data_IF_020613944515
#
_entry.id   IF_020613944515
#
_cell.length_a   1.000
_cell.length_b   1.000
_cell.length_c   1.000
_cell.angle_alpha   90.00
_cell.angle_beta   90.00
_cell.angle_gamma   90.00
#
_symmetry.space_group_name_H-M   'P 1'
#
loop_
_entity.id
_entity.type
_entity.pdbx_description
1 polymer ?
#
# COMPACT_ATOMS: atom_id res chain seq x y z
N UNK A 1 -10.59 -6.38 -40.42
CA UNK A 1 -9.77 -6.12 -39.67
C UNK A 1 -9.93 -4.86 -38.66
N UNK A 2 -10.31 -5.46 -37.24
CA UNK A 2 -10.45 -3.95 -36.65
C UNK A 2 -9.12 -3.58 -35.83
N UNK A 3 -9.41 -2.30 -35.70
CA UNK A 3 -8.14 -1.79 -35.31
C UNK A 3 -7.91 -1.96 -33.84
N UNK A 4 -7.17 -2.87 -33.29
CA UNK A 4 -6.79 -2.95 -31.83
C UNK A 4 -6.47 -1.65 -31.20
N UNK A 5 -7.22 -0.91 -30.90
CA UNK A 5 -6.51 0.76 -29.94
C UNK A 5 -5.70 0.74 -29.12
N UNK A 6 -4.10 1.15 -29.54
CA UNK A 6 -3.07 1.06 -29.21
C UNK A 6 -2.72 1.47 -27.38
N UNK A 7 -3.98 2.46 -27.01
CA UNK A 7 -4.40 2.62 -26.07
C UNK A 7 -4.49 1.50 -24.76
N UNK A 8 -5.12 0.55 -25.29
CA UNK A 8 -5.36 -0.86 -24.46
C UNK A 8 -3.94 -1.51 -23.65
N UNK A 9 -2.91 -1.19 -24.31
CA UNK A 9 -1.95 -2.16 -24.19
C UNK A 9 -1.06 -2.07 -23.07
N UNK A 10 -1.21 -0.77 -22.57
CA UNK A 10 -0.78 -0.07 -21.08
C UNK A 10 -0.93 -0.06 -20.01
N UNK A 11 -2.28 -0.41 -19.67
CA UNK A 11 -2.46 -0.75 -18.29
C UNK A 11 -2.48 -2.28 -17.61
N UNK A 12 -1.39 -2.49 -17.08
CA UNK A 12 -1.19 -3.51 -16.18
C UNK A 12 -0.47 -2.75 -15.45
N UNK A 13 -1.42 -2.11 -14.44
CA UNK A 13 -1.60 -1.66 -12.98
C UNK A 13 -2.17 -2.56 -12.47
N UNK A 14 -1.80 -3.18 -11.28
CA UNK A 14 -2.74 -3.42 -10.09
C UNK A 14 -3.18 -2.54 -9.69
N UNK A 15 -4.51 -2.69 -10.05
CA UNK A 15 -5.68 -1.77 -9.50
C UNK A 15 -6.14 -1.62 -8.39
N UNK A 16 -5.86 -1.15 -6.74
CA UNK A 16 -6.39 -1.61 -5.59
C UNK A 16 -7.85 -1.44 -6.15
N UNK A 17 -8.39 -2.62 -5.76
CA UNK A 17 -9.90 -2.68 -5.59
C UNK A 17 -10.57 -2.71 -4.52
N UNK A 18 -10.68 -1.34 -3.75
CA UNK A 18 -11.41 -1.45 -2.17
C UNK A 18 -12.50 -0.74 -2.65
N UNK A 19 -13.65 -1.16 -1.34
CA UNK A 19 -14.59 -0.29 -0.96
C UNK A 19 -14.06 1.08 -0.89
N UNK A 20 -14.84 2.46 -1.44
CA UNK A 20 -14.68 3.57 -1.27
C UNK A 20 -14.28 4.21 0.03
N UNK A 21 -14.56 3.52 0.97
CA UNK A 21 -14.27 3.75 2.40
C UNK A 21 -13.51 3.63 2.91
N UNK A 22 -12.85 2.24 2.34
CA UNK A 22 -11.80 1.77 2.60
C UNK A 22 -10.10 1.94 1.83
N UNK A 23 -10.80 2.49 0.79
CA UNK A 23 -9.28 3.31 -0.21
C UNK A 23 -9.48 4.53 0.97
N UNK A 24 -9.99 5.46 0.95
CA UNK A 24 -10.19 6.58 1.84
C UNK A 24 -9.47 6.70 3.41
N UNK A 25 -9.94 5.86 3.69
CA UNK A 25 -9.11 5.26 5.27
C UNK A 25 -7.76 4.55 4.90
N UNK A 26 -7.09 4.12 3.96
CA UNK A 26 -5.66 3.89 3.54
C UNK A 26 -5.02 5.23 3.48
N UNK A 27 -5.86 6.24 2.42
CA UNK A 27 -5.00 6.84 1.89
C UNK A 27 -5.13 8.08 3.53
N UNK A 28 -5.85 8.45 3.84
CA UNK A 28 -5.68 8.99 5.39
C UNK A 28 -4.85 8.67 6.03
N UNK A 29 -4.09 7.44 6.36
CA UNK A 29 -2.89 7.45 7.05
C UNK A 29 -1.85 6.80 6.00
N UNK A 30 -1.77 6.91 4.94
CA UNK A 30 -1.01 7.35 4.17
C UNK A 30 -0.37 8.71 4.17
N UNK A 31 -1.18 9.55 4.38
CA UNK A 31 -1.18 10.93 4.56
C UNK A 31 -0.70 11.58 5.60
N UNK A 32 -0.97 10.88 6.74
CA UNK A 32 -0.51 11.15 8.43
C UNK A 32 0.97 10.58 8.42
N UNK A 33 1.27 9.45 7.95
CA UNK A 33 2.60 8.79 8.05
C UNK A 33 3.26 9.99 6.98
N UNK A 34 3.24 10.43 6.14
CA UNK A 34 4.15 11.52 5.24
C UNK A 34 4.58 12.38 6.17
N UNK A 35 3.06 13.27 6.95
CA UNK A 35 3.52 14.15 7.65
C UNK A 35 4.33 14.00 8.87
N UNK A 36 4.42 12.58 9.28
CA UNK A 36 5.32 11.85 10.51
C UNK A 36 6.69 11.90 10.06
N UNK A 37 7.02 11.46 8.83
CA UNK A 37 8.19 11.39 7.67
C UNK A 37 8.64 12.45 7.82
N UNK A 38 7.88 13.39 7.24
CA UNK A 38 8.76 15.01 6.87
C UNK A 38 9.35 15.53 8.49
N UNK A 39 8.35 15.46 9.35
CA UNK A 39 9.22 15.70 10.73
C UNK A 39 10.19 15.08 11.21
N UNK A 40 10.33 13.47 10.75
CA UNK A 40 11.50 13.42 11.22
C UNK A 40 12.65 13.59 10.11
N UNK A 41 12.49 13.64 8.97
CA UNK A 41 13.58 14.52 7.87
C UNK A 41 14.17 15.82 8.56
N UNK A 42 13.09 16.40 9.15
CA UNK A 42 13.44 18.16 9.69
C UNK A 42 14.27 17.23 11.10
N UNK A 43 13.82 16.42 11.67
CA UNK A 43 14.61 16.46 12.85
C UNK A 43 16.59 15.63 12.36
N UNK A 44 16.31 15.52 11.63
CA UNK A 44 17.80 14.57 11.11
C UNK A 44 18.46 16.33 10.71
N UNK A 45 17.98 16.97 9.68
CA UNK A 45 18.18 18.40 9.42
C UNK A 45 18.67 19.30 10.42
N UNK A 46 18.11 19.14 11.58
CA UNK A 46 17.84 19.94 12.56
C UNK A 46 19.32 19.40 13.79
N UNK A 47 20.01 18.38 13.26
CA UNK A 47 20.87 17.64 14.42
C UNK A 47 20.19 16.84 15.32
N UNK A 48 19.01 16.95 15.67
CA UNK A 48 18.39 16.42 16.98
C UNK A 48 19.33 14.84 17.96
N UNK A 49 18.47 14.65 18.87
CA UNK A 49 19.41 13.86 19.41
C UNK A 49 18.58 12.08 18.49
N UNK A 50 19.66 10.94 18.80
CA UNK A 50 19.41 9.83 17.76
C UNK A 50 18.07 9.10 18.70
N UNK A 51 18.48 8.98 19.85
CA UNK A 51 17.06 8.24 20.20
C UNK A 51 15.54 8.97 19.75
N UNK A 52 15.81 10.34 20.12
CA UNK A 52 14.16 10.81 19.62
C UNK A 52 14.06 10.59 18.06
N UNK A 53 14.96 10.30 17.47
CA UNK A 53 14.87 10.10 15.69
C UNK A 53 13.90 9.18 15.64
N UNK A 54 14.82 7.88 16.20
CA UNK A 54 14.69 6.77 16.12
C UNK A 54 13.27 6.50 16.85
N UNK A 55 12.68 7.30 17.81
CA UNK A 55 11.27 6.96 18.39
C UNK A 55 10.50 7.23 17.31
N UNK A 56 10.53 8.67 16.63
CA UNK A 56 9.34 9.05 16.14
C UNK A 56 9.42 8.56 14.56
N UNK A 57 10.76 7.83 13.89
CA UNK A 57 10.83 6.74 13.04
C UNK A 57 10.04 5.58 13.20
N UNK A 58 10.20 4.97 14.45
CA UNK A 58 9.17 3.82 14.68
C UNK A 58 7.86 3.80 14.93
N UNK A 59 7.67 5.57 15.43
CA UNK A 59 6.24 5.72 15.28
C UNK A 59 5.51 5.97 13.33
N UNK A 60 6.53 6.47 12.90
CA UNK A 60 6.22 6.21 11.33
C UNK A 60 5.55 4.77 11.26
N UNK A 61 6.75 4.07 11.32
CA UNK A 61 6.81 2.46 11.23
C UNK A 61 5.30 1.79 11.36
N UNK A 62 5.41 2.21 12.56
CA UNK A 62 3.99 1.40 13.31
C UNK A 62 2.36 2.28 12.98
N UNK A 63 2.45 3.69 11.72
CA UNK A 63 1.24 4.17 11.60
C UNK A 63 1.04 3.96 10.28
N UNK A 64 2.30 3.03 9.36
CA UNK A 64 1.82 2.77 8.28
C UNK A 64 1.25 0.53 8.27
N UNK A 65 1.59 0.14 9.26
CA UNK A 65 1.56 -1.61 9.18
C UNK A 65 -0.70 -1.40 9.36
N UNK A 66 -1.21 -0.68 9.50
CA UNK A 66 -2.72 -1.05 9.97
C UNK A 66 -3.05 -1.05 7.90
N UNK A 67 -2.46 0.07 7.16
CA UNK A 67 -2.52 0.54 5.75
C UNK A 67 -1.81 -0.89 5.38
N UNK A 68 -0.71 -1.54 4.97
CA UNK A 68 0.00 -2.37 4.32
C UNK A 68 -1.25 -3.78 4.54
N UNK A 69 -1.53 -3.90 6.00
CA UNK A 69 -2.76 -5.04 6.70
C UNK A 69 -3.75 -4.86 5.69
N UNK A 70 -4.26 -3.78 5.14
CA UNK A 70 -5.96 -3.58 4.98
C UNK A 70 -5.37 -3.54 3.42
N UNK A 71 -4.33 -3.51 2.26
CA UNK A 71 -4.16 -3.77 1.44
C UNK A 71 -4.26 -5.36 1.00
N UNK A 72 -3.15 -6.22 1.79
CA UNK A 72 -2.64 -7.83 1.71
C UNK A 72 -4.20 -8.17 1.87
N UNK A 73 -5.12 -7.81 2.72
CA UNK A 73 -6.60 -8.15 3.07
C UNK A 73 -7.44 -8.18 2.09
N UNK A 74 -6.96 -7.24 1.08
CA UNK A 74 -7.88 -6.95 -0.45
C UNK A 74 -7.73 -8.12 -0.98
N UNK A 75 -6.28 -7.67 -1.34
CA UNK A 75 -6.12 -9.26 -2.31
C UNK A 75 -6.55 -10.39 -1.93
N UNK A 76 -6.16 -10.87 -0.94
CA UNK A 76 -6.46 -12.19 0.08
C UNK A 76 -8.42 -12.12 -0.60
N UNK A 77 -9.30 -11.21 -0.34
CA UNK A 77 -10.51 -11.04 -0.30
C UNK A 77 -10.97 -11.72 -1.73
N UNK A 78 -10.00 -10.98 -3.17
CA UNK A 78 -9.92 -11.05 -4.22
C UNK A 78 -10.18 -12.79 -4.75
N UNK A 79 -8.78 -13.22 -3.63
CA UNK A 79 -8.45 -14.51 -4.27
C UNK A 79 -9.35 -15.25 -3.98
N UNK A 80 -10.09 -15.04 -2.83
CA UNK A 80 -11.01 -16.03 -2.28
C UNK A 80 -12.24 -16.22 -2.91
N UNK A 81 -13.17 -14.53 -3.27
CA UNK A 81 -14.00 -14.59 -3.66
C UNK A 81 -13.93 -14.91 -5.42
N UNK A 82 -13.09 -14.52 -5.88
CA UNK A 82 -13.00 -14.65 -7.68
C UNK A 82 -13.63 -13.62 -8.41
N UNK A 83 -13.88 -12.53 -7.74
CA UNK A 83 -14.26 -11.10 -8.07
C UNK A 83 -12.97 -10.80 -8.56
N UNK A 84 -12.55 -11.03 -10.19
CA UNK A 84 -10.99 -10.56 -10.55
C UNK A 84 -11.68 -9.49 -11.01
N UNK A 85 -11.17 -8.25 -11.37
CA UNK A 85 -11.50 -7.44 -12.71
C UNK A 85 -11.19 -7.98 -13.71
N UNK A 86 -11.68 -7.81 -14.87
CA UNK A 86 -11.89 -8.26 -16.44
C UNK A 86 -10.31 -8.11 -16.89
N UNK A 87 -9.83 -9.09 -17.16
CA UNK A 87 -8.41 -8.52 -17.39
C UNK A 87 -7.71 -9.13 -16.24
N UNK A 88 -7.73 -8.99 -15.47
CA UNK A 88 -6.52 -8.96 -13.97
C UNK A 88 -6.76 -10.47 -13.51
N UNK A 89 -5.29 -11.20 -13.41
CA UNK A 89 -5.86 -12.62 -12.75
C UNK A 89 -5.17 -12.04 -11.01
N UNK A 90 -5.95 -13.00 -10.38
CA UNK A 90 -6.14 -12.48 -8.84
C UNK A 90 -5.04 -13.65 -8.53
N UNK A 91 -3.66 -12.78 -7.39
CA UNK A 91 -2.66 -12.86 -6.51
C UNK A 91 -2.96 -14.74 -6.58
N UNK A 92 -1.72 -15.24 -6.75
CA UNK A 92 -1.45 -16.37 -6.35
C UNK A 92 -1.17 -15.96 -4.69
N UNK A 93 -1.10 -17.80 -3.78
CA UNK A 93 -1.70 -17.54 -2.35
C UNK A 93 0.29 -17.50 -2.27
N UNK A 94 1.20 -17.22 -2.93
CA UNK A 94 2.61 -17.38 -2.64
C UNK A 94 3.02 -15.80 -2.72
N UNK A 95 2.33 -15.32 -3.72
CA UNK A 95 2.67 -13.89 -3.89
C UNK A 95 1.81 -12.98 -2.90
N UNK A 96 0.57 -13.55 -2.64
CA UNK A 96 0.12 -13.03 -1.04
C UNK A 96 0.94 -13.16 0.35
N UNK A 97 1.31 -14.61 0.45
CA UNK A 97 2.39 -15.28 1.53
C UNK A 97 3.57 -13.77 1.46
N UNK A 98 4.36 -13.94 0.52
CA UNK A 98 5.29 -12.83 0.24
C UNK A 98 4.25 -10.86 0.52
N UNK A 99 3.70 -10.84 0.16
CA UNK A 99 3.31 -9.62 0.21
C UNK A 99 3.29 -9.83 1.75
N UNK A 100 2.38 -10.57 2.69
CA UNK A 100 2.38 -10.55 4.19
C UNK A 100 3.81 -10.93 4.80
N UNK A 101 4.52 -11.33 4.97
CA UNK A 101 5.95 -11.06 5.52
C UNK A 101 7.26 -10.13 5.36
N UNK A 102 6.11 -9.54 3.98
CA UNK A 102 6.97 -8.08 4.02
C UNK A 102 6.71 -6.94 4.95
N UNK A 103 5.63 -6.83 5.79
CA UNK A 103 5.06 -6.29 6.45
C UNK A 103 4.86 -6.90 7.85
N UNK A 104 5.94 -7.64 8.41
CA UNK A 104 6.22 -8.61 9.21
C UNK A 104 7.01 -7.89 9.86
#
# INVERSE_FOLDING_TARGET
>A
MGNVDLHETLRRETTMVGDEDSIAAVLNRLRRAQGQLAGVISMIEQGRDCKAVVTQLAAVSRALEPAGFKIVATGLRECITGDSTEGVEPMTEAELEKLFLALA
#
